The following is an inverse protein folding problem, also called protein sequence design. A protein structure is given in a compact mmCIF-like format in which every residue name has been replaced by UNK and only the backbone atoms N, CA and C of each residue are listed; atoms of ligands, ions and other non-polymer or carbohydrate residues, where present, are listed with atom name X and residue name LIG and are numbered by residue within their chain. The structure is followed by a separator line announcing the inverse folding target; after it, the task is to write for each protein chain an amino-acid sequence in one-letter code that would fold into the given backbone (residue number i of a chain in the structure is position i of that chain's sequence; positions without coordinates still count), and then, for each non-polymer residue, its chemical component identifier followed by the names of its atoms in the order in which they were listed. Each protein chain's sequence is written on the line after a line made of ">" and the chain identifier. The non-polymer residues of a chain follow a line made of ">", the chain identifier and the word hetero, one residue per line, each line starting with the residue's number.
data_IF_071724385844
#
_entry.id   IF_071724385844
#
_cell.length_a   1.000
_cell.length_b   1.000
_cell.length_c   1.000
_cell.angle_alpha   90.00
_cell.angle_beta   90.00
_cell.angle_gamma   90.00
#
_symmetry.space_group_name_H-M   'P 1'
#
loop_
_entity.id
_entity.type
_entity.pdbx_description
1 polymer ?
#
# COMPACT_ATOMS: atom_id res chain seq x y z
N UNK A 1 21.42 6.41 -24.43
CA UNK A 1 20.64 6.99 -22.75
C UNK A 1 19.77 7.59 -23.18
N UNK A 2 18.34 7.43 -22.63
CA UNK A 2 17.35 8.07 -22.48
C UNK A 2 17.61 9.91 -21.83
N UNK A 3 17.28 10.71 -22.13
CA UNK A 3 17.35 11.81 -21.82
C UNK A 3 16.27 11.89 -20.78
N UNK A 4 16.32 12.05 -19.55
CA UNK A 4 15.72 12.83 -18.32
C UNK A 4 14.96 14.13 -18.38
N UNK A 5 13.11 14.01 -18.92
CA UNK A 5 12.69 14.49 -19.38
C UNK A 5 12.16 15.80 -18.12
N UNK A 6 11.87 15.47 -17.01
CA UNK A 6 11.77 16.21 -15.59
C UNK A 6 11.75 15.28 -14.32
N UNK A 7 12.03 15.72 -13.31
CA UNK A 7 12.61 15.23 -11.81
C UNK A 7 11.06 16.15 -11.12
N UNK A 8 10.41 15.67 -10.11
CA UNK A 8 9.98 16.20 -8.69
C UNK A 8 10.96 16.98 -8.23
N UNK A 9 10.92 18.02 -7.43
CA UNK A 9 11.62 18.80 -6.40
C UNK A 9 11.77 18.15 -5.40
N UNK A 10 12.83 17.87 -4.35
CA UNK A 10 12.85 17.63 -3.39
C UNK A 10 11.87 17.88 -2.03
N UNK A 11 11.10 18.72 -2.01
CA UNK A 11 9.70 19.39 -1.73
C UNK A 11 8.34 19.09 -2.20
N UNK A 12 8.29 18.47 -3.03
CA UNK A 12 6.90 18.08 -3.67
C UNK A 12 7.55 16.24 -3.32
N UNK A 13 8.58 15.76 -2.65
CA UNK A 13 8.82 14.23 -2.60
C UNK A 13 8.58 14.25 -1.28
N UNK A 14 9.25 15.17 -0.43
CA UNK A 14 8.70 15.00 0.71
C UNK A 14 7.42 15.52 1.45
N UNK A 15 6.28 16.62 0.31
CA UNK A 15 4.94 16.44 0.52
C UNK A 15 4.29 15.24 0.04
N UNK A 16 4.77 14.64 -0.66
CA UNK A 16 4.01 13.50 -1.11
C UNK A 16 3.25 12.33 -0.22
N UNK A 17 1.74 11.94 -0.65
CA UNK A 17 1.50 10.84 -0.04
C UNK A 17 2.24 9.58 0.16
N UNK A 18 3.08 9.12 -1.13
CA UNK A 18 3.91 8.11 -1.01
C UNK A 18 4.99 8.25 0.18
N UNK A 19 5.31 9.29 0.25
CA UNK A 19 6.44 9.57 1.24
C UNK A 19 5.43 9.16 2.72
N UNK A 20 4.63 9.85 3.23
CA UNK A 20 3.78 9.82 4.49
C UNK A 20 3.34 8.22 4.90
N UNK A 21 3.34 7.51 3.46
CA UNK A 21 2.43 5.96 3.75
C UNK A 21 4.28 5.44 3.56
N UNK A 22 5.02 5.55 3.10
CA UNK A 22 6.24 4.80 3.32
C UNK A 22 6.96 4.78 4.64
N UNK A 23 6.68 6.40 5.29
CA UNK A 23 7.50 6.39 7.12
C UNK A 23 6.13 5.54 7.87
N UNK A 24 4.86 5.59 7.33
CA UNK A 24 3.75 4.85 8.18
C UNK A 24 3.78 3.28 7.73
N UNK A 25 4.36 2.33 6.90
CA UNK A 25 4.75 1.23 6.88
C UNK A 25 5.84 0.54 7.61
N UNK A 26 7.01 1.41 7.53
CA UNK A 26 8.05 1.70 8.36
C UNK A 26 8.05 1.50 9.59
N UNK A 27 7.15 2.72 10.24
CA UNK A 27 6.96 2.61 11.71
C UNK A 27 5.68 1.08 11.81
N UNK A 28 4.96 0.93 11.23
CA UNK A 28 4.15 -0.66 11.37
C UNK A 28 4.78 -1.81 11.49
N UNK A 29 5.68 -1.98 10.55
CA UNK A 29 6.81 -3.36 10.71
C UNK A 29 7.96 -3.27 10.58
N UNK A 30 7.94 -2.33 11.17
CA UNK A 30 9.96 -1.93 11.51
C UNK A 30 10.52 -2.34 10.74
N UNK A 31 10.39 -1.63 9.40
CA UNK A 31 11.07 -1.41 8.06
C UNK A 31 11.92 -0.25 7.84
N UNK A 32 12.61 -0.20 6.89
CA UNK A 32 13.69 0.77 6.08
C UNK A 32 13.49 1.71 5.06
N UNK A 33 12.01 1.25 4.29
CA UNK A 33 12.09 1.55 2.90
C UNK A 33 12.03 2.79 2.60
N UNK A 34 12.98 3.34 2.12
CA UNK A 34 13.78 4.84 1.59
C UNK A 34 13.21 5.42 0.17
N UNK A 35 12.80 4.30 -0.48
CA UNK A 35 12.57 4.37 -1.69
C UNK A 35 11.03 3.85 -2.41
N UNK A 36 10.76 4.22 -3.56
CA UNK A 36 10.21 3.64 -4.47
C UNK A 36 9.96 2.34 -4.40
N UNK A 37 11.12 2.02 -5.26
CA UNK A 37 11.53 0.93 -5.76
C UNK A 37 11.38 -0.02 -4.79
N UNK A 38 11.76 0.23 -3.47
CA UNK A 38 12.07 -0.60 -1.96
C UNK A 38 10.51 -0.79 -1.54
N UNK A 39 9.66 0.51 -1.65
CA UNK A 39 7.99 0.28 -1.30
C UNK A 39 7.57 -0.64 -2.50
N UNK A 40 7.38 -0.67 -3.89
CA UNK A 40 6.97 -1.34 -5.00
C UNK A 40 7.53 -3.13 -4.77
N UNK A 41 8.74 -3.55 -4.16
CA UNK A 41 9.18 -4.51 -3.73
C UNK A 41 8.10 -5.01 -2.53
N UNK A 42 8.45 -4.27 -2.13
CA UNK A 42 7.61 -4.91 -0.35
C UNK A 42 6.22 -5.26 -0.77
N UNK A 43 5.18 -4.43 -1.34
CA UNK A 43 3.90 -4.28 -1.80
C UNK A 43 3.74 -5.77 -2.86
N UNK A 44 4.61 -6.22 -3.48
CA UNK A 44 4.09 -7.39 -4.40
C UNK A 44 4.60 -8.59 -3.39
N UNK A 45 5.81 -8.44 -2.26
CA UNK A 45 6.53 -9.51 -1.57
C UNK A 45 4.98 -10.05 -0.16
N UNK A 46 4.86 -8.76 -0.02
CA UNK A 46 3.96 -8.76 1.47
C UNK A 46 2.83 -7.95 1.09
N UNK A 47 1.59 -8.84 0.12
CA UNK A 47 0.78 -8.18 -0.41
C UNK A 47 -0.42 -7.90 0.42
N UNK A 48 -0.30 -9.21 1.28
CA UNK A 48 -1.43 -8.84 2.47
C UNK A 48 -1.47 -7.80 3.57
N UNK A 49 -0.12 -7.39 3.66
CA UNK A 49 0.22 -6.30 4.59
C UNK A 49 0.04 -5.16 4.12
N UNK A 50 0.65 -5.01 3.14
CA UNK A 50 0.37 -4.19 2.06
C UNK A 50 -0.66 -3.39 2.09
N UNK A 51 -1.86 -4.49 1.45
CA UNK A 51 -3.34 -3.92 1.29
C UNK A 51 -4.01 -3.52 2.61
N UNK A 52 -3.72 -4.69 3.83
CA UNK A 52 -4.22 -3.99 4.85
C UNK A 52 -3.81 -2.72 5.72
N UNK A 53 -2.56 -2.08 5.08
CA UNK A 53 -1.73 -0.58 5.77
C UNK A 53 -2.47 0.23 4.56
N UNK A 54 -3.14 -0.07 3.35
CA UNK A 54 -3.49 0.98 2.61
C UNK A 54 -4.85 1.17 3.48
N UNK A 55 -5.44 -0.13 3.78
CA UNK A 55 -6.98 0.48 4.37
C UNK A 55 -7.20 1.10 5.59
N UNK A 56 -5.96 0.75 6.14
CA UNK A 56 -5.40 1.98 7.60
C UNK A 56 -5.59 3.41 7.41
N UNK A 57 -4.37 2.87 6.48
CA UNK A 57 -4.09 4.73 5.96
C UNK A 57 -4.73 5.52 5.22
N UNK A 58 -6.10 5.17 4.59
CA UNK A 58 -6.84 5.29 3.86
C UNK A 58 -8.23 5.80 4.79
N UNK A 59 -8.14 4.92 5.93
CA UNK A 59 -8.98 5.46 7.14
C UNK A 59 -10.33 4.92 6.47
N UNK A 60 -10.40 3.70 5.40
CA UNK A 60 -11.60 2.88 5.31
C UNK A 60 -12.48 2.69 6.00
N UNK A 61 -13.91 3.59 5.84
CA UNK A 61 -14.92 3.47 6.77
C UNK A 61 -15.46 2.03 6.56
N UNK A 62 -16.21 1.52 7.50
CA UNK A 62 -16.96 0.23 6.97
C UNK A 62 -18.00 -0.17 8.07
N UNK A 63 -18.87 -0.31 7.73
CA UNK A 63 -19.54 -1.01 9.07
C UNK A 63 -19.85 -2.11 9.74
N UNK A 64 -19.07 -2.99 9.07
CA UNK A 64 -18.03 -3.97 9.17
C UNK A 64 -16.76 -4.42 9.00
N UNK A 65 -16.18 -4.50 9.68
CA UNK A 65 -14.24 -5.18 9.06
C UNK A 65 -14.28 -6.62 8.18
N UNK A 66 -13.21 -6.45 7.50
CA UNK A 66 -12.93 -7.78 7.00
C UNK A 66 -11.76 -8.67 8.02
N UNK A 67 -11.91 -9.93 8.14
CA UNK A 67 -11.07 -10.49 8.63
C UNK A 67 -10.05 -11.56 8.04
N UNK A 68 -10.20 -10.97 6.68
CA UNK A 68 -8.87 -11.49 5.67
C UNK A 68 -9.47 -10.87 4.43
N UNK A 69 -8.06 -10.27 4.32
CA UNK A 69 -7.34 -8.64 3.26
C UNK A 69 -7.59 -9.84 1.86
N UNK A 70 -6.92 -10.68 1.93
CA UNK A 70 -7.29 -12.01 0.62
C UNK A 70 -7.48 -13.47 0.74
N UNK A 71 -8.04 -14.52 0.28
CA UNK A 71 -8.33 -15.66 0.49
C UNK A 71 -6.98 -16.09 -0.34
N UNK A 72 -6.57 -16.24 -1.77
CA UNK A 72 -5.70 -17.10 -2.45
C UNK A 72 -5.02 -15.71 -3.92
N UNK A 73 -3.63 -15.68 -3.58
CA UNK A 73 -3.00 -14.72 -3.95
C UNK A 73 -2.58 -15.52 -5.41
N UNK A 74 -2.90 -16.77 -5.45
CA UNK A 74 -2.01 -16.99 -6.85
C UNK A 74 -3.87 -17.30 -8.02
N UNK A 75 -4.73 -17.24 -7.38
CA UNK A 75 -6.02 -17.11 -7.97
C UNK A 75 -6.33 -15.95 -8.99
N UNK A 76 -6.11 -16.12 -9.89
CA UNK A 76 -6.69 -15.07 -11.07
C UNK A 76 -7.30 -16.09 -12.42
N UNK A 77 -8.85 -15.41 -12.60
CA UNK A 77 -9.59 -14.93 -12.10
C UNK A 77 -10.10 -15.15 -10.55
N UNK A 78 -10.83 -14.80 -9.48
CA UNK A 78 -11.20 -14.89 -8.45
C UNK A 78 -10.82 -14.98 -7.64
N UNK A 79 -10.10 -13.91 -7.10
CA UNK A 79 -9.46 -13.80 -5.73
C UNK A 79 -10.55 -13.15 -4.87
N UNK A 80 -10.58 -13.35 -3.71
CA UNK A 80 -11.65 -12.35 -2.58
C UNK A 80 -10.91 -11.23 -2.03
N UNK A 81 -10.97 -10.08 -2.28
CA UNK A 81 -10.44 -9.33 -1.18
C UNK A 81 -11.44 -8.66 -0.01
N UNK A 82 -10.49 -8.08 1.56
CA UNK A 82 -11.09 -7.93 2.30
C UNK A 82 -12.71 -8.64 3.22
N UNK A 83 -12.29 -9.97 2.56
CA UNK A 83 -13.78 -10.68 3.23
C UNK A 83 -14.14 -10.40 4.41
N UNK A 84 -15.48 -10.23 4.26
CA UNK A 84 -16.07 -10.21 5.59
C UNK A 84 -16.36 -8.60 6.09
N UNK A 85 -15.93 -7.50 5.11
CA UNK A 85 -16.43 -6.17 5.21
C UNK A 85 -17.49 -5.53 4.59
N UNK A 86 -17.96 -5.01 5.10
CA UNK A 86 -19.32 -4.12 4.47
C UNK A 86 -18.98 -2.93 4.45
N UNK A 87 -18.95 -1.92 3.36
CA UNK A 87 -18.93 -0.64 3.19
C UNK A 87 -19.67 0.11 2.22
N UNK A 88 -19.86 1.30 2.13
CA UNK A 88 -20.97 1.88 1.06
C UNK A 88 -19.39 2.89 0.42
N UNK A 89 -19.71 2.89 -1.00
CA UNK A 89 -18.73 4.25 -1.25
C UNK A 89 -19.79 5.59 -1.52
#
# INVERSE_FOLDING_TARGET
>A
MAKLLWRPSEERIRGANMTRFMDFVNGEYDLEIGSYDQLYDWSIKEMRDFWASMWEFGNIKASRGYHKVVDDLSKFPGARWFIGAKLNF
#
